data_IF_518513413802
#
_entry.id   IF_518513413802
#
_cell.length_a   1.000
_cell.length_b   1.000
_cell.length_c   1.000
_cell.angle_alpha   90.00
_cell.angle_beta   90.00
_cell.angle_gamma   90.00
#
_symmetry.space_group_name_H-M   'P 1'
#
loop_
_entity.id
_entity.type
_entity.pdbx_description
1 polymer ?
#
# COMPACT_ATOMS: atom_id res chain seq x y z
N UNK A 1 0.99 -31.43 -6.29
CA UNK A 1 1.97 -30.11 -5.67
C UNK A 1 1.24 -29.78 -4.11
N UNK A 2 2.23 -29.68 -3.69
CA UNK A 2 1.30 -29.27 -2.03
C UNK A 2 1.27 -27.72 -2.20
N UNK A 3 1.67 -27.10 -3.15
CA UNK A 3 1.00 -25.55 -3.61
C UNK A 3 0.27 -25.65 -5.13
N UNK A 4 -1.07 -24.68 -5.01
CA UNK A 4 -1.23 -24.55 -5.98
C UNK A 4 -2.24 -23.19 -5.83
N UNK A 5 -2.63 -22.87 -7.09
CA UNK A 5 -3.61 -21.53 -7.00
C UNK A 5 -4.94 -21.77 -6.89
N UNK A 6 -5.73 -21.16 -5.21
CA UNK A 6 -6.67 -21.79 -5.25
C UNK A 6 -8.30 -21.69 -6.10
N UNK A 7 -9.24 -21.88 -7.00
CA UNK A 7 -9.75 -21.77 -7.76
C UNK A 7 -11.35 -22.38 -7.54
N UNK A 8 -11.16 -23.32 -6.58
CA UNK A 8 -12.52 -23.89 -6.28
C UNK A 8 -13.37 -22.91 -5.03
N UNK A 9 -14.42 -22.94 -5.44
CA UNK A 9 -15.55 -22.15 -4.50
C UNK A 9 -14.77 -22.64 -3.07
N UNK A 10 -14.88 -24.09 -2.30
CA UNK A 10 -14.47 -24.85 -1.28
C UNK A 10 -12.93 -24.62 -0.59
N UNK A 11 -12.03 -24.10 -1.48
CA UNK A 11 -10.88 -23.60 -1.46
C UNK A 11 -10.80 -21.94 -0.62
N UNK A 12 -11.20 -21.12 -1.61
CA UNK A 12 -11.14 -19.76 -1.34
C UNK A 12 -12.29 -19.73 0.00
N UNK A 13 -13.74 -20.23 0.06
CA UNK A 13 -13.91 -20.27 2.01
C UNK A 13 -12.76 -20.73 2.82
N UNK A 14 -12.38 -21.84 2.46
CA UNK A 14 -11.72 -22.34 3.60
C UNK A 14 -10.28 -21.69 4.28
N UNK A 15 -9.90 -20.80 2.70
CA UNK A 15 -8.86 -19.73 3.15
C UNK A 15 -9.17 -18.66 3.54
N UNK A 16 -10.19 -17.41 3.15
CA UNK A 16 -11.07 -17.26 4.48
C UNK A 16 -11.20 -17.34 5.79
N UNK A 17 -11.78 -18.61 5.89
CA UNK A 17 -11.37 -19.39 7.60
C UNK A 17 -10.21 -19.26 8.48
N UNK A 18 -9.54 -19.72 6.89
CA UNK A 18 -7.91 -19.57 7.95
C UNK A 18 -6.89 -18.00 8.18
N UNK A 19 -7.87 -17.46 7.13
CA UNK A 19 -7.31 -16.16 7.02
C UNK A 19 -8.08 -15.19 8.49
N UNK A 20 -9.71 -16.00 8.92
CA UNK A 20 -10.00 -15.51 9.80
C UNK A 20 -9.21 -15.99 11.14
N UNK A 21 -8.83 -16.94 11.22
CA UNK A 21 -8.40 -17.60 12.65
C UNK A 21 -7.34 -16.60 12.90
N UNK A 22 -6.48 -16.42 11.49
CA UNK A 22 -4.74 -16.05 11.82
C UNK A 22 -5.18 -14.87 12.19
N UNK A 23 -6.16 -13.64 11.88
CA UNK A 23 -6.43 -12.44 12.19
C UNK A 23 -6.98 -12.52 13.55
N UNK A 24 -7.48 -13.41 13.94
CA UNK A 24 -8.61 -13.29 15.57
C UNK A 24 -9.70 -12.53 14.67
N UNK A 25 -10.60 -12.60 13.74
CA UNK A 25 -11.49 -12.62 13.17
C UNK A 25 -12.73 -13.23 13.15
N UNK A 26 -13.86 -12.50 13.65
CA UNK A 26 -15.44 -13.12 13.25
C UNK A 26 -15.78 -13.93 11.88
N UNK A 27 -15.91 -15.04 11.47
CA UNK A 27 -16.00 -15.94 10.18
C UNK A 27 -17.50 -16.48 10.47
N UNK A 28 -18.49 -15.90 9.61
CA UNK A 28 -19.56 -16.62 9.15
C UNK A 28 -19.46 -17.11 7.00
N UNK A 29 -19.65 -18.51 7.63
CA UNK A 29 -19.47 -19.11 6.10
C UNK A 29 -20.62 -18.70 5.16
N UNK A 30 -22.26 -18.62 5.76
CA UNK A 30 -23.44 -18.35 4.54
C UNK A 30 -22.81 -16.54 4.52
N UNK A 31 -22.12 -15.93 5.01
CA UNK A 31 -22.08 -14.28 4.68
C UNK A 31 -20.44 -14.65 3.54
N UNK A 32 -19.27 -15.18 3.89
CA UNK A 32 -18.67 -15.67 2.96
C UNK A 32 -19.10 -16.08 1.49
N UNK A 33 -20.17 -17.26 1.55
CA UNK A 33 -20.82 -17.49 0.20
C UNK A 33 -21.34 -16.83 -0.47
N UNK A 34 -22.22 -15.50 0.44
CA UNK A 34 -22.68 -14.42 -0.38
C UNK A 34 -21.58 -13.42 -0.86
N UNK A 35 -20.72 -13.11 -0.11
CA UNK A 35 -19.51 -12.43 -1.01
C UNK A 35 -18.66 -12.82 -1.88
N UNK A 36 -18.59 -14.49 -2.13
CA UNK A 36 -18.25 -14.65 -3.19
C UNK A 36 -18.98 -14.70 -4.71
N UNK A 37 -20.64 -15.55 -4.22
CA UNK A 37 -21.55 -15.13 -5.50
C UNK A 37 -21.91 -13.35 -5.38
N UNK A 38 -21.74 -12.67 -5.07
CA UNK A 38 -21.78 -11.18 -5.15
C UNK A 38 -21.70 -11.15 -7.00
N UNK A 39 -22.56 -10.23 -7.37
CA UNK A 39 -22.29 -9.77 -8.48
C UNK A 39 -20.83 -8.80 -9.10
N UNK A 40 -21.04 -8.08 -7.70
CA UNK A 40 -19.09 -7.18 -7.65
C UNK A 40 -18.13 -8.03 -7.42
N UNK A 41 -17.99 -9.07 -6.59
CA UNK A 41 -17.20 -9.94 -6.49
C UNK A 41 -15.81 -10.09 -7.59
N UNK A 42 -14.82 -9.69 -7.39
CA UNK A 42 -13.56 -9.62 -8.09
C UNK A 42 -12.56 -10.28 -7.72
N UNK A 43 -12.35 -11.82 -8.07
CA UNK A 43 -11.45 -13.03 -7.73
C UNK A 43 -9.98 -12.09 -7.70
N UNK A 44 -9.56 -12.37 -6.42
CA UNK A 44 -8.26 -11.80 -5.91
C UNK A 44 -7.34 -13.46 -6.14
N UNK A 45 -6.27 -13.49 -7.01
CA UNK A 45 -5.51 -14.39 -7.52
C UNK A 45 -4.60 -15.44 -5.84
N UNK A 46 -5.16 -16.58 -5.58
CA UNK A 46 -4.81 -16.61 -4.12
C UNK A 46 -4.02 -17.83 -4.21
N UNK A 47 -3.36 -18.45 -3.37
CA UNK A 47 -2.16 -19.72 -3.84
C UNK A 47 -2.44 -20.29 -2.38
N UNK A 48 -2.25 -21.83 -2.07
CA UNK A 48 -2.57 -22.57 -1.15
C UNK A 48 -1.58 -23.80 -0.57
N UNK A 49 -1.39 -24.29 0.29
CA UNK A 49 -0.35 -25.09 0.60
C UNK A 49 -1.02 -26.09 0.91
N UNK A 50 -1.10 -27.29 0.68
CA UNK A 50 -2.43 -28.33 1.04
C UNK A 50 -1.33 -29.85 1.75
N UNK A 51 -1.86 -30.72 2.21
CA UNK A 51 -1.14 -31.64 2.96
C UNK A 51 -1.02 -32.69 2.27
N UNK A 52 -0.77 -34.28 2.12
CA UNK A 52 -0.84 -35.18 1.41
C UNK A 52 -2.45 -35.66 1.08
N UNK A 53 -3.33 -35.56 2.12
CA UNK A 53 -4.98 -35.69 2.35
C UNK A 53 -5.76 -34.26 1.69
N UNK A 54 -5.04 -33.95 1.07
CA UNK A 54 -5.88 -32.31 0.45
C UNK A 54 -6.36 -31.16 1.25
N UNK A 55 -5.83 -31.62 2.63
CA UNK A 55 -6.44 -30.27 2.96
C UNK A 55 -5.70 -29.02 3.61
N UNK A 56 -5.95 -27.97 2.80
CA UNK A 56 -5.13 -26.50 2.69
C UNK A 56 -4.43 -25.99 4.50
N UNK A 57 -3.59 -26.02 4.51
CA UNK A 57 -2.87 -25.36 5.67
C UNK A 57 -2.44 -24.11 6.10
N UNK A 58 -2.15 -23.60 4.67
CA UNK A 58 -1.77 -21.96 4.56
C UNK A 58 -2.35 -21.56 3.20
N UNK A 59 -2.18 -20.01 3.60
CA UNK A 59 -2.53 -19.42 2.17
C UNK A 59 -2.20 -17.75 2.02
N UNK A 60 -2.58 -17.26 0.89
CA UNK A 60 -2.47 -15.84 0.41
C UNK A 60 -2.66 -14.91 -0.74
N UNK A 61 -3.09 -13.85 -0.24
CA UNK A 61 -3.80 -12.97 -1.51
C UNK A 61 -2.31 -12.34 -2.22
N UNK A 62 -3.34 -12.30 -3.40
CA UNK A 62 -2.13 -11.27 -4.30
C UNK A 62 -2.89 -10.38 -5.53
N UNK A 63 -3.65 -9.50 -4.65
CA UNK A 63 -4.14 -8.90 -5.47
C UNK A 63 -2.76 -7.85 -6.43
N UNK A 64 -3.81 -7.20 -7.96
CA UNK A 64 -2.89 -6.98 -8.79
C UNK A 64 -3.48 -5.21 -8.86
N UNK A 65 -1.87 -4.08 -9.05
CA UNK A 65 -2.42 -3.03 -9.27
C UNK A 65 -1.30 -2.83 -9.99
N UNK A 66 -1.70 -1.13 -10.58
CA UNK A 66 -0.95 -0.34 -11.25
C UNK A 66 -0.41 0.86 -9.75
N UNK A 67 1.33 0.86 -10.14
CA UNK A 67 2.31 1.29 -9.32
C UNK A 67 2.55 2.86 -9.55
N UNK A 68 2.83 4.05 -9.17
CA UNK A 68 3.75 5.07 -9.75
C UNK A 68 5.11 4.62 -9.04
N UNK A 69 5.94 4.87 -10.40
CA UNK A 69 7.55 4.50 -10.21
C UNK A 69 8.18 5.66 -11.06
N UNK A 70 9.16 6.52 -10.54
CA UNK A 70 9.73 7.40 -11.83
C UNK A 70 8.77 8.18 -12.69
N UNK A 71 7.47 8.47 -12.46
CA UNK A 71 6.72 8.93 -13.36
C UNK A 71 6.09 8.03 -14.20
N UNK A 72 6.03 7.12 -14.15
CA UNK A 72 5.41 5.40 -15.22
C UNK A 72 4.89 4.92 -13.95
N UNK A 73 3.47 4.66 -14.44
CA UNK A 73 2.57 3.45 -14.22
C UNK A 73 3.23 2.37 -14.70
N UNK A 74 3.61 0.88 -13.39
CA UNK A 74 4.09 -0.07 -13.45
C UNK A 74 3.14 -1.10 -12.83
N UNK A 75 3.43 -2.43 -13.52
CA UNK A 75 2.19 -3.58 -12.32
C UNK A 75 3.27 -4.05 -11.41
N UNK A 76 2.12 -3.65 -10.36
CA UNK A 76 2.43 -4.21 -8.89
C UNK A 76 1.32 -5.31 -8.51
N UNK A 77 2.55 -6.23 -7.52
CA UNK A 77 1.61 -7.26 -6.85
C UNK A 77 1.45 -7.03 -5.48
N UNK A 78 0.28 -7.08 -4.87
CA UNK A 78 0.27 -7.16 -3.12
C UNK A 78 0.30 -8.16 -2.83
N UNK A 79 0.58 -8.49 -1.17
CA UNK A 79 0.56 -9.86 -0.98
C UNK A 79 -0.52 -9.23 0.42
N UNK A 80 -1.27 -9.62 0.40
CA UNK A 80 -2.44 -10.04 1.81
C UNK A 80 -2.72 -11.35 1.76
N UNK A 81 -3.41 -11.48 3.39
CA UNK A 81 -4.09 -12.44 4.37
C UNK A 81 -3.29 -13.77 4.06
N UNK A 82 -1.46 -13.30 4.36
CA UNK A 82 -1.33 -14.02 4.63
C UNK A 82 -1.38 -15.19 6.14
N UNK A 83 -1.72 -16.18 5.82
CA UNK A 83 -2.24 -17.36 7.14
C UNK A 83 -1.79 -18.40 7.21
N UNK A 84 -1.65 -19.15 7.96
CA UNK A 84 -1.73 -20.44 8.41
C UNK A 84 -2.23 -21.17 9.69
N UNK A 85 -3.07 -22.12 9.27
CA UNK A 85 -3.52 -22.17 10.87
C UNK A 85 -2.44 -22.92 11.97
N UNK A 86 -2.70 -22.48 13.08
CA UNK A 86 -1.87 -22.74 14.41
C UNK A 86 -0.79 -23.89 14.16
N UNK A 87 -1.57 -25.34 14.09
CA UNK A 87 -1.10 -26.72 13.99
C UNK A 87 -0.20 -26.85 12.95
N UNK A 88 -0.28 -26.40 11.89
CA UNK A 88 0.75 -26.13 10.96
C UNK A 88 1.55 -25.07 10.35
N UNK A 89 1.84 -23.93 11.51
CA UNK A 89 2.95 -23.03 12.05
C UNK A 89 4.00 -24.06 11.76
N UNK A 90 5.02 -22.91 11.62
CA UNK A 90 6.27 -23.52 11.15
C UNK A 90 7.10 -25.10 10.34
N UNK A 91 5.80 -25.52 9.70
CA UNK A 91 6.64 -26.28 8.69
C UNK A 91 6.74 -25.71 7.68
N UNK A 92 6.82 -24.69 7.36
CA UNK A 92 7.53 -24.18 5.77
C UNK A 92 6.52 -24.37 4.72
N UNK A 93 5.06 -24.49 5.07
CA UNK A 93 3.67 -24.19 3.93
C UNK A 93 4.05 -22.88 3.42
N UNK A 94 3.70 -21.40 4.89
CA UNK A 94 3.94 -20.36 3.72
C UNK A 94 5.29 -19.84 3.29
N UNK A 95 6.45 -20.31 3.02
CA UNK A 95 7.95 -20.34 2.51
C UNK A 95 7.17 -21.16 1.16
N UNK A 96 7.06 -21.96 0.79
CA UNK A 96 6.78 -22.88 -0.16
C UNK A 96 5.52 -21.81 -1.33
N UNK A 97 4.63 -21.58 -0.89
CA UNK A 97 3.63 -20.75 -0.99
C UNK A 97 4.34 -19.33 -1.84
N UNK A 98 5.37 -18.58 -0.68
CA UNK A 98 6.02 -17.53 -1.49
C UNK A 98 6.92 -17.68 -2.62
N UNK A 99 7.57 -18.58 -2.88
CA UNK A 99 8.15 -19.15 -3.63
C UNK A 99 7.74 -19.46 -5.14
N UNK A 100 5.92 -20.18 -5.27
CA UNK A 100 5.36 -20.17 -6.06
C UNK A 100 4.92 -18.69 -6.81
N UNK A 101 4.53 -17.68 -5.20
CA UNK A 101 3.87 -16.74 -5.64
C UNK A 101 4.82 -15.11 -6.46
N UNK A 102 6.41 -15.34 -5.79
CA UNK A 102 6.94 -14.81 -6.99
C UNK A 102 7.48 -15.36 -7.92
N UNK A 103 7.40 -16.58 -8.35
CA UNK A 103 7.60 -16.84 -9.98
C UNK A 103 6.71 -16.63 -10.26
N UNK A 104 5.44 -16.66 -10.04
CA UNK A 104 3.84 -16.31 -10.51
C UNK A 104 4.08 -14.59 -10.83
N UNK A 105 4.42 -13.83 -10.35
CA UNK A 105 4.59 -12.42 -10.22
C UNK A 105 5.37 -12.43 -11.54
N UNK A 106 6.82 -13.18 -11.05
CA UNK A 106 7.61 -12.34 -12.32
C UNK A 106 6.91 -12.99 -13.97
N UNK A 107 6.33 -14.13 -13.87
CA UNK A 107 5.54 -14.20 -15.41
C UNK A 107 4.11 -13.67 -15.68
N UNK A 108 3.70 -12.78 -14.71
CA UNK A 108 2.07 -11.88 -14.55
C UNK A 108 3.36 -10.70 -15.23
N UNK A 109 4.23 -10.25 -15.26
CA UNK A 109 5.61 -9.22 -15.57
C UNK A 109 5.73 -8.26 -14.29
N UNK A 110 5.21 -8.24 -13.05
CA UNK A 110 4.96 -7.28 -12.21
C UNK A 110 6.68 -6.79 -12.28
N UNK A 111 6.64 -5.36 -11.72
CA UNK A 111 7.98 -4.93 -11.44
C UNK A 111 8.15 -4.82 -9.97
N UNK A 112 7.08 -4.96 -9.17
CA UNK A 112 7.37 -4.77 -7.60
C UNK A 112 6.22 -5.29 -7.36
N UNK A 113 6.22 -6.17 -6.03
CA UNK A 113 5.71 -6.12 -4.97
C UNK A 113 5.44 -5.60 -3.63
N UNK A 114 4.35 -5.35 -3.33
CA UNK A 114 4.39 -4.74 -1.61
C UNK A 114 3.08 -5.31 -0.29
N UNK A 115 3.74 -5.25 0.54
CA UNK A 115 2.94 -5.76 1.63
C UNK A 115 3.16 -4.99 3.06
N UNK A 116 1.92 -4.93 3.91
CA UNK A 116 1.64 -4.34 5.08
C UNK A 116 2.37 -5.67 6.19
N UNK A 117 3.47 -5.69 6.73
CA UNK A 117 4.54 -6.41 7.48
C UNK A 117 3.74 -6.74 8.97
N UNK A 118 3.37 -8.02 9.60
CA UNK A 118 3.54 -8.05 11.09
C UNK A 118 4.91 -8.49 11.65
N UNK A 119 5.28 -8.85 10.63
CA UNK A 119 7.61 -9.07 11.53
C UNK A 119 8.10 -8.54 9.78
N UNK A 120 9.27 -7.40 9.98
CA UNK A 120 10.09 -6.95 9.34
C UNK A 120 11.10 -8.26 8.65
N UNK A 121 11.85 -8.84 10.27
CA UNK A 121 12.63 -10.12 9.82
C UNK A 121 11.91 -11.25 9.29
N UNK A 122 10.93 -11.31 9.52
CA UNK A 122 10.10 -12.63 8.75
C UNK A 122 10.23 -12.14 6.94
N UNK A 123 9.85 -11.13 6.25
CA UNK A 123 9.49 -10.59 5.12
C UNK A 123 10.80 -10.54 4.41
N UNK A 124 12.07 -10.35 5.51
CA UNK A 124 13.26 -10.31 4.46
C UNK A 124 13.66 -11.45 4.18
N UNK A 125 13.48 -12.67 4.73
CA UNK A 125 13.95 -13.51 4.40
C UNK A 125 12.85 -14.41 2.77
N UNK A 126 11.86 -13.26 2.59
CA UNK A 126 11.62 -13.37 0.86
C UNK A 126 11.92 -12.05 0.05
N UNK A 127 12.72 -11.38 0.67
CA UNK A 127 13.42 -10.18 -0.15
C UNK A 127 12.80 -8.98 0.13
N UNK A 128 11.49 -8.57 0.72
CA UNK A 128 11.33 -7.69 1.40
C UNK A 128 11.62 -6.66 1.81
N UNK A 129 12.39 -5.60 1.69
CA UNK A 129 12.54 -4.12 2.09
C UNK A 129 11.63 -2.86 2.93
N UNK A 130 11.76 -2.84 3.78
CA UNK A 130 11.19 -1.28 4.20
C UNK A 130 11.15 0.05 2.91
N UNK A 131 10.14 0.58 3.08
CA UNK A 131 10.40 1.61 1.45
C UNK A 131 9.94 2.62 1.58
N UNK A 132 9.07 2.66 2.92
CA UNK A 132 8.35 4.35 2.96
C UNK A 132 8.39 4.34 4.40
N UNK A 133 8.58 5.30 4.92
CA UNK A 133 8.62 5.77 6.45
C UNK A 133 7.35 7.01 6.17
N UNK A 134 6.33 7.17 7.49
CA UNK A 134 5.23 8.40 7.47
C UNK A 134 5.52 8.87 8.55
N UNK A 135 5.21 9.74 8.84
CA UNK A 135 5.34 10.61 9.76
C UNK A 135 3.66 10.66 10.39
N UNK A 136 3.03 9.42 11.74
CA UNK A 136 1.85 10.08 12.45
C UNK A 136 2.26 11.16 13.56
N UNK A 137 0.96 12.23 13.25
CA UNK A 137 0.82 12.89 14.63
C UNK A 137 -0.31 12.58 15.27
N UNK A 138 -0.58 12.79 16.40
CA UNK A 138 -1.32 12.65 17.54
C UNK A 138 -1.32 13.99 17.54
N UNK A 139 -2.69 14.94 17.43
CA UNK A 139 -2.50 16.25 17.78
C UNK A 139 -4.22 16.56 18.07
N UNK A 140 -4.03 17.15 19.61
CA UNK A 140 -5.12 17.67 20.74
C UNK A 140 -6.15 18.72 19.78
N UNK A 141 -6.91 18.75 19.64
CA UNK A 141 -7.55 19.64 18.79
C UNK A 141 -7.50 20.54 18.60
N UNK A 142 -7.02 21.38 19.83
CA UNK A 142 -7.03 22.87 19.97
C UNK A 142 -5.49 23.05 19.55
N UNK A 143 -5.06 22.43 19.32
CA UNK A 143 -3.09 22.55 18.22
C UNK A 143 -4.26 23.09 16.51
N UNK A 144 -4.80 22.46 16.29
CA UNK A 144 -5.14 23.53 15.18
C UNK A 144 -6.45 24.43 15.09
N UNK A 145 -6.04 25.45 16.06
CA UNK A 145 -6.99 26.58 16.54
C UNK A 145 -6.91 27.60 15.45
N UNK A 146 -5.58 27.71 14.53
CA UNK A 146 -4.91 28.44 14.12
C UNK A 146 -5.06 28.61 12.58
N UNK A 147 -6.27 27.13 12.62
CA UNK A 147 -6.88 27.18 10.97
C UNK A 147 -8.38 27.44 10.78
N UNK A 148 -8.46 27.83 9.88
CA UNK A 148 -9.60 28.23 9.72
C UNK A 148 -9.93 27.70 8.12
N UNK A 149 -11.65 26.90 8.20
CA UNK A 149 -12.16 26.15 7.07
C UNK A 149 -13.50 27.38 6.34
N UNK A 150 -13.12 27.91 5.19
CA UNK A 150 -13.98 29.08 4.87
C UNK A 150 -14.68 28.07 3.83
N UNK A 151 -14.03 27.01 3.15
CA UNK A 151 -14.27 26.77 1.94
C UNK A 151 -15.83 25.54 2.22
N UNK A 152 -16.46 25.21 1.26
CA UNK A 152 -17.56 24.25 1.78
C UNK A 152 -17.22 22.89 2.26
N UNK A 153 -17.82 22.20 3.32
CA UNK A 153 -17.45 20.88 3.45
C UNK A 153 -18.90 20.14 3.12
N UNK A 154 -18.92 18.73 2.73
CA UNK A 154 -19.92 18.07 2.64
C UNK A 154 -19.14 16.39 2.95
N UNK A 155 -20.33 15.89 3.52
CA UNK A 155 -19.91 14.24 3.61
C UNK A 155 -20.64 13.83 1.97
N UNK A 156 -19.40 13.40 1.68
CA UNK A 156 -19.45 12.29 0.85
C UNK A 156 -20.35 10.89 1.03
N UNK A 157 -21.30 10.71 0.10
CA UNK A 157 -22.02 9.57 0.26
C UNK A 157 -21.79 8.58 -1.06
N UNK A 158 -22.26 7.04 -0.39
CA UNK A 158 -21.95 6.10 -1.63
C UNK A 158 -22.78 5.93 -2.79
N UNK A 159 -22.41 6.25 -4.12
CA UNK A 159 -22.93 6.59 -5.12
C UNK A 159 -22.71 7.78 -6.23
N UNK A 160 -22.24 8.62 -4.95
CA UNK A 160 -21.75 9.82 -5.82
C UNK A 160 -20.61 9.73 -6.63
N UNK A 161 -20.69 11.13 -7.42
CA UNK A 161 -19.40 11.07 -8.09
C UNK A 161 -18.05 11.03 -7.44
N UNK A 162 -17.34 9.82 -8.26
CA UNK A 162 -16.03 9.60 -7.62
C UNK A 162 -14.71 10.88 -8.11
N UNK A 163 -15.19 11.04 -9.24
CA UNK A 163 -14.41 12.57 -10.05
C UNK A 163 -13.67 13.16 -9.14
N UNK A 164 -14.36 13.96 -8.05
CA UNK A 164 -13.97 15.31 -7.47
C UNK A 164 -12.66 14.48 -6.37
N UNK A 165 -13.11 13.27 -6.04
CA UNK A 165 -11.92 12.72 -4.90
C UNK A 165 -10.81 12.00 -5.80
N UNK A 166 -11.07 11.95 -6.72
CA UNK A 166 -9.93 11.29 -7.69
C UNK A 166 -9.12 12.49 -8.13
N UNK A 167 -9.62 13.47 -8.47
CA UNK A 167 -8.92 14.86 -9.06
C UNK A 167 -8.09 14.89 -7.61
N UNK A 168 -8.70 15.01 -6.57
CA UNK A 168 -7.65 15.44 -4.94
C UNK A 168 -6.42 14.65 -5.28
N UNK A 169 -6.67 12.85 -5.19
CA UNK A 169 -5.73 12.19 -4.90
C UNK A 169 -4.81 12.54 -5.91
N UNK A 170 -4.83 12.22 -7.52
CA UNK A 170 -3.88 12.28 -8.48
C UNK A 170 -2.93 13.67 -8.47
N UNK A 171 -3.94 14.18 -8.19
CA UNK A 171 -3.38 15.90 -8.11
C UNK A 171 -1.65 15.65 -7.16
N UNK A 172 -1.72 14.74 -5.83
CA UNK A 172 -0.62 15.11 -5.05
C UNK A 172 -0.49 13.22 -4.85
N UNK A 173 -1.27 12.65 -3.87
CA UNK A 173 -0.62 11.23 -3.41
C UNK A 173 -0.59 10.23 -4.38
N UNK A 174 -1.29 10.48 -5.71
CA UNK A 174 -1.24 9.90 -6.64
C UNK A 174 0.26 9.84 -7.72
N UNK A 175 1.01 11.19 -7.42
CA UNK A 175 2.34 11.51 -8.14
C UNK A 175 3.79 10.60 -7.42
N UNK A 176 3.04 10.07 -5.83
CA UNK A 176 4.28 9.84 -5.17
C UNK A 176 5.08 8.10 -5.70
N UNK A 177 6.20 8.36 -5.91
CA UNK A 177 7.15 6.83 -5.99
C UNK A 177 6.35 5.88 -4.83
N UNK A 178 6.13 4.62 -5.46
CA UNK A 178 4.90 3.54 -4.66
C UNK A 178 3.54 3.67 -5.02
N UNK A 179 2.85 5.02 -4.92
CA UNK A 179 1.74 5.46 -4.69
C UNK A 179 0.86 4.06 -5.80
N UNK A 180 -0.19 3.70 -5.44
CA UNK A 180 -1.11 3.05 -6.08
C UNK A 180 -1.47 3.99 -6.79
N UNK A 181 -1.77 3.77 -8.13
CA UNK A 181 -3.03 4.01 -9.32
C UNK A 181 -4.02 3.58 -9.05
N UNK A 182 -5.63 4.03 -8.22
CA UNK A 182 -6.48 2.98 -7.62
C UNK A 182 -7.48 3.35 -9.46
N UNK A 183 -8.19 2.22 -9.96
CA UNK A 183 -9.06 1.86 -10.30
C UNK A 183 -10.01 1.91 -9.74
N UNK A 184 -11.11 2.11 -10.79
CA UNK A 184 -12.48 2.39 -10.07
C UNK A 184 -12.95 1.41 -9.50
N UNK A 185 -12.60 0.30 -9.06
CA UNK A 185 -12.86 -0.95 -8.38
C UNK A 185 -12.58 -0.55 -7.10
N UNK A 186 -11.38 0.13 -6.62
CA UNK A 186 -10.31 0.56 -5.90
C UNK A 186 -11.14 1.79 -5.11
N UNK A 187 -11.56 2.69 -5.94
CA UNK A 187 -12.29 3.98 -5.34
C UNK A 187 -13.87 3.17 -4.96
N UNK A 188 -14.43 2.19 -5.52
CA UNK A 188 -16.13 1.95 -5.06
C UNK A 188 -15.45 0.93 -3.88
N UNK A 189 -14.25 0.37 -3.79
CA UNK A 189 -14.11 -0.75 -2.63
C UNK A 189 -14.36 0.50 -1.20
N UNK A 190 -13.54 1.37 -1.92
CA UNK A 190 -13.20 2.43 -0.21
C UNK A 190 -14.39 3.08 -0.12
N UNK A 191 -15.19 4.00 -1.03
CA UNK A 191 -16.40 4.82 -0.67
C UNK A 191 -17.59 3.97 -1.29
N UNK A 192 -18.15 2.79 -1.66
CA UNK A 192 -19.06 2.17 -1.46
C UNK A 192 -19.80 1.67 -0.38
N UNK A 193 -19.21 1.36 0.81
CA UNK A 193 -19.50 0.96 1.91
C UNK A 193 -20.41 2.71 2.89
N UNK A 194 -21.74 2.22 3.45
CA UNK A 194 -22.35 2.85 4.21
C UNK A 194 -21.35 4.09 5.35
N UNK A 195 -21.23 4.72 5.42
CA UNK A 195 -20.28 5.53 6.45
C UNK A 195 -20.83 5.11 7.99
N UNK A 196 -21.83 5.16 7.92
CA UNK A 196 -22.49 4.75 9.57
C UNK A 196 -22.22 3.70 10.12
N UNK A 197 -22.46 2.37 9.24
CA UNK A 197 -22.03 1.09 9.49
C UNK A 197 -20.82 0.89 9.55
N UNK A 198 -19.65 1.28 8.90
CA UNK A 198 -18.56 1.14 8.89
C UNK A 198 -18.23 2.42 10.13
N UNK A 199 -18.53 3.08 10.30
CA UNK A 199 -18.08 4.05 11.11
C UNK A 199 -16.85 5.01 10.13
N UNK A 200 -17.12 5.01 9.50
CA UNK A 200 -15.90 5.96 8.28
C UNK A 200 -16.53 6.80 7.64
N UNK A 201 -15.82 7.82 8.06
CA UNK A 201 -16.62 8.96 7.64
C UNK A 201 -15.57 9.67 6.60
N UNK A 202 -16.34 10.17 5.39
CA UNK A 202 -15.35 10.86 4.17
C UNK A 202 -16.12 12.63 4.17
N UNK A 203 -15.18 13.20 4.21
CA UNK A 203 -15.59 14.82 3.68
C UNK A 203 -14.90 15.46 2.82
N UNK A 204 -15.78 15.90 2.20
CA UNK A 204 -15.23 16.17 0.50
C UNK A 204 -15.11 18.16 0.62
N UNK A 205 -14.10 18.88 0.58
CA UNK A 205 -13.99 20.16 0.94
C UNK A 205 -13.56 20.75 -0.58
N UNK A 206 -14.32 22.11 -1.09
CA UNK A 206 -14.70 22.48 -2.35
C UNK A 206 -14.49 23.92 -1.93
N UNK A 207 -14.13 24.64 -3.12
CA UNK A 207 -14.09 25.86 -2.81
C UNK A 207 -14.62 26.10 -4.35
N UNK A 208 -14.97 27.68 -5.45
CA UNK A 208 -15.52 28.16 -5.90
C UNK A 208 -14.63 27.35 -7.19
N UNK A 209 -13.55 27.12 -7.13
CA UNK A 209 -12.50 26.69 -8.55
C UNK A 209 -12.78 25.15 -8.30
N UNK A 210 -13.25 24.35 -7.23
CA UNK A 210 -13.48 22.54 -7.78
C UNK A 210 -12.66 22.18 -6.09
N UNK A 211 -12.44 20.74 -6.17
CA UNK A 211 -11.99 20.25 -5.31
C UNK A 211 -10.96 20.72 -4.81
N UNK A 212 -11.00 20.85 -3.12
CA UNK A 212 -9.45 20.83 -2.78
C UNK A 212 -8.66 19.95 -1.82
N UNK A 213 -9.79 19.58 -0.97
CA UNK A 213 -9.16 18.26 -0.55
C UNK A 213 -9.89 17.39 0.04
N UNK A 214 -9.76 15.92 0.34
CA UNK A 214 -10.73 14.92 1.57
C UNK A 214 -10.08 14.56 2.47
N UNK A 215 -10.78 14.29 3.62
CA UNK A 215 -10.74 13.94 5.08
C UNK A 215 -11.67 12.48 4.98
N UNK A 216 -10.99 11.26 5.59
CA UNK A 216 -11.41 9.58 5.96
C UNK A 216 -10.49 9.60 7.24
N UNK A 217 -12.21 9.49 7.88
CA UNK A 217 -11.20 9.40 9.48
C UNK A 217 -12.32 8.42 10.19
N UNK A 218 -12.19 7.41 11.24
CA UNK A 218 -12.54 6.69 11.84
C UNK A 218 -12.94 7.33 13.19
N UNK A 219 -13.97 7.42 14.06
CA UNK A 219 -13.71 7.29 15.33
C UNK A 219 -13.19 6.42 16.07
N UNK A 220 -12.38 6.93 17.11
CA UNK A 220 -11.38 5.47 18.22
C UNK A 220 -11.68 5.86 19.58
N UNK A 221 -11.75 4.93 20.87
CA UNK A 221 -12.15 5.73 21.99
C UNK A 221 -10.36 6.04 22.51
N UNK A 222 -10.53 7.29 22.88
CA UNK A 222 -9.19 7.69 23.40
C UNK A 222 -9.15 7.46 24.63
N UNK A 223 -7.72 7.71 25.47
CA UNK A 223 -7.93 7.93 27.20
C UNK A 223 -8.85 9.10 27.53
N UNK A 224 -9.14 10.39 27.06
CA UNK A 224 -10.04 11.47 28.03
C UNK A 224 -11.37 11.80 26.61
N UNK A 225 -11.41 11.12 25.59
CA UNK A 225 -12.79 11.24 25.08
C UNK A 225 -12.33 10.58 23.84
N UNK A 226 -12.68 11.01 22.32
CA UNK A 226 -12.89 10.18 21.01
C UNK A 226 -11.93 11.11 20.59
N UNK A 227 -10.78 9.83 19.51
CA UNK A 227 -9.76 10.57 18.12
C UNK A 227 -10.57 10.20 17.22
N UNK A 228 -10.31 10.86 15.85
CA UNK A 228 -10.51 11.36 15.22
C UNK A 228 -9.33 10.38 14.67
N UNK A 229 -9.21 8.89 14.12
CA UNK A 229 -7.99 8.59 13.23
C UNK A 229 -8.50 8.82 11.84
N UNK A 230 -7.49 9.74 11.35
CA UNK A 230 -7.42 10.07 9.67
C UNK A 230 -6.79 8.75 9.20
N UNK A 231 -7.93 8.05 8.49
CA UNK A 231 -6.78 7.08 7.66
C UNK A 231 -6.73 7.57 6.35
N UNK A 232 -6.69 8.96 5.99
CA UNK A 232 -6.19 9.36 4.63
C UNK A 232 -6.78 10.84 4.59
N UNK A 233 -5.88 11.80 4.28
CA UNK A 233 -5.81 13.29 3.57
C UNK A 233 -5.49 13.40 2.99
N UNK A 234 -6.08 13.73 1.76
CA UNK A 234 -5.77 14.29 0.77
C UNK A 234 -5.86 16.06 0.05
N UNK A 235 -4.85 16.68 -0.46
CA UNK A 235 -5.04 17.59 -0.85
C UNK A 235 -4.61 18.08 -2.31
N UNK A 236 -4.79 18.71 -3.29
CA UNK A 236 -4.59 18.93 -4.41
C UNK A 236 -3.33 20.42 -4.13
N UNK A 237 -3.28 21.10 -3.81
CA UNK A 237 -2.76 22.12 -3.21
C UNK A 237 -2.74 22.54 -1.41
N UNK A 238 -1.34 23.01 -0.83
CA UNK A 238 -1.47 23.85 0.48
C UNK A 238 -2.42 24.10 1.24
N UNK A 239 -3.24 24.99 0.41
CA UNK A 239 -4.35 25.73 1.20
C UNK A 239 -5.12 24.27 1.26
N UNK A 240 -5.71 23.09 0.53
CA UNK A 240 -6.11 22.45 0.78
C UNK A 240 -5.77 21.70 1.79
N UNK A 241 -4.72 21.20 2.01
CA UNK A 241 -4.43 21.32 3.77
C UNK A 241 -4.64 22.03 4.80
N UNK A 242 -4.84 23.54 4.66
CA UNK A 242 -5.03 24.32 5.64
C UNK A 242 -6.74 24.64 5.81
N UNK A 243 -7.06 24.06 4.81
CA UNK A 243 -8.53 24.08 4.84
C UNK A 243 -9.12 22.61 6.07
N UNK A 244 -8.62 21.79 5.48
CA UNK A 244 -8.88 20.13 5.91
C UNK A 244 -8.45 20.20 7.92
N UNK A 245 -7.19 20.94 8.05
CA UNK A 245 -6.89 21.01 9.44
C UNK A 245 -8.23 21.80 9.99
N UNK A 246 -8.50 23.01 9.25
CA UNK A 246 -9.54 23.68 10.21
C UNK A 246 -10.69 23.15 10.07
N UNK A 247 -11.26 22.30 9.28
CA UNK A 247 -12.24 21.46 9.32
C UNK A 247 -12.26 20.49 10.54
N UNK A 248 -11.17 19.87 10.86
CA UNK A 248 -11.19 19.01 11.64
C UNK A 248 -11.26 19.78 12.59
N UNK A 249 -10.52 21.15 13.15
CA UNK A 249 -10.76 22.04 14.50
C UNK A 249 -12.19 22.10 14.44
N UNK A 250 -13.14 22.39 13.77
CA UNK A 250 -14.55 22.68 13.91
C UNK A 250 -15.25 21.31 14.53
N UNK A 251 -14.55 20.12 14.60
CA UNK A 251 -15.04 18.70 15.35
C UNK A 251 -14.51 18.52 16.63
N UNK A 252 -14.26 19.82 16.85
CA UNK A 252 -13.42 19.18 18.49
C UNK A 252 -14.49 19.24 19.63
N UNK A 253 -15.79 19.63 19.50
CA UNK A 253 -16.84 19.33 20.30
C UNK A 253 -16.71 17.20 20.67
N UNK A 254 -16.22 17.12 19.43
CA UNK A 254 -16.93 15.74 19.29
C UNK A 254 -15.33 14.78 19.51
N UNK A 255 -13.98 15.16 19.37
CA UNK A 255 -12.78 14.64 19.06
C UNK A 255 -11.87 15.69 20.16
N UNK A 256 -11.35 14.93 20.90
CA UNK A 256 -10.29 15.52 21.93
C UNK A 256 -8.89 15.74 20.94
N UNK A 257 -8.79 14.68 19.91
CA UNK A 257 -7.23 14.70 19.41
C UNK A 257 -8.02 14.08 17.87
N UNK A 258 -6.70 14.34 17.29
CA UNK A 258 -6.70 13.49 15.59
C UNK A 258 -5.24 12.72 15.93
N UNK A 259 -5.69 11.67 15.26
CA UNK A 259 -4.14 10.74 14.34
C UNK A 259 -4.01 11.46 12.72
N UNK A 260 -3.12 11.66 12.59
CA UNK A 260 -3.04 12.20 10.94
C UNK A 260 -1.49 11.77 10.77
N UNK A 261 -1.55 11.09 9.53
CA UNK A 261 -0.37 10.77 8.90
C UNK A 261 -0.33 11.24 7.66
N UNK A 262 0.93 11.50 7.48
CA UNK A 262 1.58 12.49 6.48
C UNK A 262 2.70 12.23 5.36
N UNK A 263 2.67 12.46 4.57
CA UNK A 263 3.97 11.84 3.65
C UNK A 263 5.24 12.59 4.28
N UNK A 264 6.27 13.01 4.72
CA UNK A 264 7.89 13.00 5.05
C UNK A 264 7.79 14.71 4.25
N UNK A 265 7.08 14.64 3.03
CA UNK A 265 7.70 15.98 2.68
C UNK A 265 6.35 16.72 2.86
N UNK A 266 5.81 16.38 4.07
CA UNK A 266 4.56 17.27 4.53
C UNK A 266 4.55 18.01 5.98
N UNK A 267 5.79 18.99 6.43
CA UNK A 267 6.15 19.22 7.68
C UNK A 267 5.00 19.91 8.78
N UNK A 268 4.15 19.02 9.37
CA UNK A 268 3.43 19.54 9.55
C UNK A 268 3.25 20.19 10.83
N UNK A 269 4.08 19.64 11.91
CA UNK A 269 4.59 21.08 12.67
C UNK A 269 4.91 22.14 12.44
N UNK A 270 5.29 22.35 11.45
CA UNK A 270 6.38 23.65 10.95
C UNK A 270 4.97 24.47 10.47
N UNK A 271 3.70 23.80 10.30
CA UNK A 271 2.72 25.07 10.32
C UNK A 271 1.49 24.92 11.35
N UNK A 272 2.07 24.25 12.47
CA UNK A 272 1.28 24.85 13.97
C UNK A 272 2.05 25.82 14.29
N UNK A 273 0.96 26.81 15.20
CA UNK A 273 1.21 27.76 15.89
C UNK A 273 2.38 27.50 17.03
N UNK A 274 2.04 26.27 17.62
CA UNK A 274 2.61 25.56 18.80
C UNK A 274 2.99 23.77 18.30
N UNK A 275 3.86 23.98 18.86
CA UNK A 275 4.42 22.24 18.46
C UNK A 275 4.61 21.17 19.71
N UNK A 276 5.08 21.88 20.67
CA UNK A 276 5.59 20.86 21.77
C UNK A 276 4.64 19.62 22.12
N UNK A 277 3.06 20.02 22.17
CA UNK A 277 2.36 19.12 22.69
C UNK A 277 1.91 18.00 21.16
N UNK A 278 2.70 18.11 20.12
CA UNK A 278 2.63 17.01 19.38
C UNK A 278 3.87 16.01 19.21
N UNK A 279 3.64 15.21 19.44
CA UNK A 279 4.39 13.44 19.32
C UNK A 279 4.41 13.13 18.06
N UNK A 280 5.59 13.36 17.18
CA UNK A 280 5.66 12.76 15.92
C UNK A 280 6.29 11.49 16.00
N UNK A 281 5.74 10.56 15.67
CA UNK A 281 5.86 8.71 15.76
C UNK A 281 6.14 8.26 14.29
N UNK A 282 6.96 7.76 13.74
CA UNK A 282 7.29 7.62 12.42
C UNK A 282 6.54 5.75 13.02
N UNK A 283 5.68 5.42 11.63
CA UNK A 283 4.97 4.23 11.48
C UNK A 283 5.30 3.60 10.45
N UNK A 284 5.81 2.47 11.27
CA UNK A 284 6.05 1.23 10.25
C UNK A 284 5.53 1.23 8.87
N UNK A 285 5.57 1.50 7.58
CA UNK A 285 4.68 1.22 6.08
C UNK A 285 5.48 0.63 5.47
N UNK A 286 4.58 0.01 4.41
CA UNK A 286 4.62 -1.02 3.59
C UNK A 286 6.19 -1.47 3.50
N UNK A 287 6.42 -2.79 3.10
CA UNK A 287 7.81 -3.10 2.66
C UNK A 287 7.59 -3.62 0.97
N UNK A 288 8.58 -3.33 0.35
CA UNK A 288 8.65 -3.54 -1.34
C UNK A 288 9.98 -4.42 -1.59
N UNK A 289 9.58 -5.40 -2.62
CA UNK A 289 10.36 -6.19 -3.21
C UNK A 289 10.26 -6.20 -4.87
N UNK A 290 11.42 -5.75 -5.12
CA UNK A 290 11.30 -5.61 -7.20
C UNK A 290 11.58 -6.73 -7.43
N UNK A 291 10.01 -7.37 -8.35
CA UNK A 291 10.13 -8.53 -8.99
C UNK A 291 11.05 -8.58 -10.09
N UNK A 292 11.21 -7.67 -10.96
CA UNK A 292 11.54 -7.65 -12.34
C UNK A 292 12.49 -6.57 -12.08
N UNK A 293 14.02 -6.80 -12.22
CA UNK A 293 15.15 -5.79 -11.76
C UNK A 293 15.29 -4.75 -12.97
N UNK A 294 15.68 -5.74 -14.16
CA UNK A 294 15.68 -4.86 -15.36
C UNK A 294 14.81 -3.94 -16.03
N UNK A 295 13.74 -4.14 -15.61
CA UNK A 295 11.93 -3.15 -15.71
C UNK A 295 12.29 -1.63 -14.61
N UNK A 296 12.77 -2.61 -13.39
CA UNK A 296 12.83 -1.23 -12.60
C UNK A 296 14.09 -0.24 -12.84
N UNK A 297 14.90 -1.10 -13.11
CA UNK A 297 15.96 0.08 -13.80
C UNK A 297 15.85 0.91 -14.95
N UNK A 298 15.06 0.65 -15.78
CA UNK A 298 14.57 0.49 -17.23
C UNK A 298 13.66 2.31 -16.59
N UNK A 299 12.91 1.86 -15.66
CA UNK A 299 12.00 3.08 -15.20
C UNK A 299 12.63 4.04 -14.69
N UNK A 300 13.92 3.76 -14.21
CA UNK A 300 14.69 4.92 -12.89
C UNK A 300 15.32 5.61 -14.11
N UNK A 301 15.35 6.61 -14.48
CA UNK A 301 16.35 7.30 -15.64
C UNK A 301 17.20 8.18 -14.45
N UNK A 302 18.66 7.27 -15.10
CA UNK A 302 19.80 8.11 -14.61
C UNK A 302 19.59 9.77 -15.00
N UNK A 303 20.02 10.58 -13.98
CA UNK A 303 19.89 12.28 -14.60
C UNK A 303 21.27 12.07 -15.76
N UNK A 304 20.90 13.49 -16.76
CA UNK A 304 21.47 13.70 -17.96
C UNK A 304 22.92 13.35 -18.00
N UNK A 305 23.84 12.87 -19.01
CA UNK A 305 24.75 12.29 -18.86
C UNK A 305 25.77 11.45 -18.05
N UNK A 306 24.64 10.67 -16.70
CA UNK A 306 24.96 9.66 -15.78
C UNK A 306 25.22 8.43 -16.31
N UNK A 307 25.83 7.31 -16.24
CA UNK A 307 25.89 6.27 -15.75
C UNK A 307 25.85 5.57 -14.69
N UNK A 308 25.60 4.44 -14.58
CA UNK A 308 26.15 3.43 -13.17
C UNK A 308 25.91 2.11 -13.16
N UNK A 309 26.42 1.14 -12.52
CA UNK A 309 26.44 -0.19 -12.83
C UNK A 309 25.79 -0.69 -11.34
N UNK A 310 24.97 -1.94 -11.39
CA UNK A 310 24.79 -2.73 -10.59
C UNK A 310 24.97 -3.98 -10.71
N UNK A 311 25.16 -4.71 -9.59
CA UNK A 311 25.20 -5.95 -9.54
C UNK A 311 23.99 -6.23 -8.58
N UNK A 312 23.53 -7.49 -9.32
CA UNK A 312 22.37 -8.02 -8.71
C UNK A 312 22.33 -9.61 -8.15
N UNK A 313 21.79 -9.90 -7.24
CA UNK A 313 22.24 -11.36 -6.71
C UNK A 313 20.74 -11.44 -5.65
N UNK A 314 19.64 -12.52 -6.45
CA UNK A 314 18.82 -12.73 -6.22
C UNK A 314 18.60 -14.17 -6.33
N UNK A 315 18.26 -14.86 -4.76
CA UNK A 315 18.56 -16.34 -4.74
C UNK A 315 16.99 -16.71 -4.66
N UNK A 316 15.83 -15.96 -5.03
CA UNK A 316 14.40 -16.59 -5.03
C UNK A 316 14.17 -16.39 -6.39
N UNK A 317 14.57 -15.43 -7.03
CA UNK A 317 14.32 -14.77 -8.38
C UNK A 317 15.81 -14.71 -9.30
N UNK A 318 15.99 -16.05 -9.44
CA UNK A 318 17.11 -16.13 -9.95
C UNK A 318 17.32 -15.22 -11.48
N UNK A 319 16.64 -15.26 -12.30
CA UNK A 319 16.10 -14.25 -13.29
C UNK A 319 16.99 -12.70 -13.42
N UNK A 320 16.66 -12.22 -11.80
CA UNK A 320 17.24 -10.86 -11.42
C UNK A 320 18.77 -10.83 -11.38
N UNK A 321 19.80 -12.12 -12.01
CA UNK A 321 20.68 -12.29 -10.87
C UNK A 321 22.16 -12.22 -12.25
N UNK A 322 22.98 -10.91 -12.35
CA UNK A 322 23.56 -10.04 -13.40
C UNK A 322 23.93 -8.80 -13.08
N UNK A 323 24.48 -8.44 -13.74
CA UNK A 323 25.55 -7.04 -14.03
C UNK A 323 24.40 -6.18 -14.97
N UNK A 324 23.90 -5.09 -14.23
CA UNK A 324 23.00 -3.94 -15.23
C UNK A 324 24.05 -2.96 -15.45
N UNK A 325 24.17 -2.60 -16.60
CA UNK A 325 24.48 -1.16 -16.92
C UNK A 325 23.27 -0.10 -17.35
N UNK A 326 22.82 0.65 -16.39
CA UNK A 326 22.56 1.86 -16.60
C UNK A 326 22.62 2.94 -17.22
N UNK A 327 22.53 3.84 -18.90
CA UNK A 327 22.82 4.83 -19.06
C UNK A 327 21.69 5.55 -19.58
N UNK A 328 21.76 6.57 -19.42
CA UNK A 328 21.00 7.62 -20.50
C UNK A 328 21.29 8.12 -21.92
N UNK A 329 21.18 7.28 -23.12
CA UNK A 329 22.03 7.62 -24.03
C UNK A 329 20.56 8.59 -25.08
N UNK A 330 21.35 10.30 -25.83
CA UNK A 330 19.99 10.91 -26.09
C UNK A 330 19.36 11.52 -25.40
N UNK A 331 18.31 12.41 -26.20
CA UNK A 331 17.57 13.74 -25.72
C UNK A 331 16.61 12.70 -24.83
N UNK A 332 15.80 13.90 -23.99
CA UNK A 332 14.69 13.38 -22.82
C UNK A 332 13.79 12.74 -22.97
N UNK A 333 13.85 11.63 -24.37
CA UNK A 333 12.40 11.04 -24.45
C UNK A 333 12.95 9.77 -24.83
N UNK A 334 13.98 9.08 -24.98
CA UNK A 334 14.12 7.83 -25.19
C UNK A 334 15.12 7.01 -24.41
N UNK A 335 14.26 6.08 -23.71
CA UNK A 335 15.38 5.28 -22.99
C UNK A 335 15.84 4.02 -23.41
N UNK A 336 17.15 3.77 -23.10
CA UNK A 336 17.80 2.72 -23.98
C UNK A 336 18.74 2.17 -22.56
N UNK A 337 18.70 0.88 -22.92
CA UNK A 337 18.99 0.12 -22.22
C UNK A 337 20.13 -0.05 -20.75
N UNK A 338 18.73 -0.58 -20.24
CA UNK A 338 19.46 -1.61 -19.19
C UNK A 338 20.17 -2.63 -20.16
N UNK A 339 21.33 -3.39 -20.27
CA UNK A 339 21.86 -4.71 -20.69
C UNK A 339 22.16 -5.87 -19.76
N UNK A 340 22.35 -6.47 -19.59
CA UNK A 340 22.74 -7.87 -19.10
C UNK A 340 24.55 -7.61 -19.54
N UNK A 341 25.55 -7.27 -18.18
CA UNK A 341 26.88 -6.71 -18.80
C UNK A 341 27.37 -8.57 -18.50
N UNK A 342 28.09 -8.75 -19.88
CA UNK A 342 29.02 -10.01 -18.91
C UNK A 342 29.66 -10.27 -17.75
N UNK A 343 29.72 -10.95 -16.58
CA UNK A 343 30.51 -10.80 -15.35
C UNK A 343 32.11 -10.71 -16.12
N UNK A 344 32.21 -9.61 -15.36
CA UNK A 344 34.18 -9.67 -15.06
C UNK A 344 34.11 -10.47 -14.49
N UNK A 345 35.17 -11.31 -14.33
CA UNK A 345 35.42 -12.19 -13.34
C UNK A 345 36.77 -11.11 -12.36
N UNK A 346 36.41 -10.92 -11.56
CA UNK A 346 37.33 -10.20 -10.79
C UNK A 346 37.85 -11.12 -10.26
N UNK A 347 39.66 -10.27 -10.09
CA UNK A 347 40.62 -11.33 -10.32
C UNK A 347 41.58 -11.05 -8.57
N UNK A 348 39.93 -10.76 -7.51
CA UNK A 348 40.81 -10.51 -6.13
C UNK A 348 40.58 -11.64 -5.11
N UNK A 349 41.26 -13.00 -5.56
CA UNK A 349 41.96 -13.93 -4.66
C UNK A 349 42.51 -13.45 -3.70
N UNK A 350 41.83 -12.79 -2.56
CA UNK A 350 42.75 -12.55 -1.49
C UNK A 350 43.33 -13.98 -1.37
N UNK A 351 44.32 -13.83 -1.06
CA UNK A 351 45.82 -14.63 -0.34
C UNK A 351 45.96 -14.26 0.78
N UNK A 352 46.14 -15.44 1.72
CA UNK A 352 46.34 -15.57 3.34
C UNK A 352 44.68 -15.53 4.17
#
# INVERSE_FOLDING_TARGET
MPVHRLTEKEELLESDRICSIAFVSPWDREEAVRGLESPDFQPTVSFGHFTEEGQLTASLLLPQFQMRYEGHDVPMVGVGGVASLPEYRYGGAVRQIFHTALEWMWDQGAVFSTLYPFSHSYYRKFGYELCQLVTQYKLPTEALESFSCTCKVRMFQPGEDLAPLQAVYNARLGQYNLAVQREERHWKSLFGKDPAKEMRYTYLLEDACGPLAYVIFKPEEGEDGKIGNVRELAFAKPEGLRQALGFLYRLGAQYEAFRIALPEDVPLAALLKESYDTAPTWINQPMARVIHVEKALQAKAPGEGRSYTVAVEDQLLPGNNGVFQVSQQGAPSLWKSCRRAPRQTSPWTCGC
#
